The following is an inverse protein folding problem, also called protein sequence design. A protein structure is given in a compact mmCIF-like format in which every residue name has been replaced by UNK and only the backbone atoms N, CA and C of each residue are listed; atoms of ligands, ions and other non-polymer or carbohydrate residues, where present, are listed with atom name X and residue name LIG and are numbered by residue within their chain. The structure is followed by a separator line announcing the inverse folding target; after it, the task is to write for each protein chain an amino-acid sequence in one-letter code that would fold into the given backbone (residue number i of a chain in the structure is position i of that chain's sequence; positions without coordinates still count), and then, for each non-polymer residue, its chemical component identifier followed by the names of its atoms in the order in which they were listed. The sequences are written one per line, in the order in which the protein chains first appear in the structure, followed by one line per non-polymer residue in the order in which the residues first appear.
data_IF_321176088344
#
_entry.id   IF_321176088344
#
_cell.length_a   1.000
_cell.length_b   1.000
_cell.length_c   1.000
_cell.angle_alpha   90.00
_cell.angle_beta   90.00
_cell.angle_gamma   90.00
#
_symmetry.space_group_name_H-M   'P 1'
#
loop_
_entity.id
_entity.type
_entity.pdbx_description
1 polymer ?
#
# COMPACT_ATOMS: atom_id res chain seq x y z
N UNK A 1 6.03 30.80 21.14
CA UNK A 1 4.44 29.74 21.11
C UNK A 1 4.57 28.16 20.30
N UNK A 2 4.47 28.64 18.87
CA UNK A 2 3.96 27.55 18.05
C UNK A 2 5.00 26.70 17.57
N UNK A 3 6.75 26.58 17.82
CA UNK A 3 7.95 26.03 17.70
C UNK A 3 7.92 25.06 18.77
N UNK A 4 6.94 25.21 19.75
CA UNK A 4 7.47 24.57 21.06
C UNK A 4 6.15 23.50 20.94
N UNK A 5 4.99 24.04 20.17
CA UNK A 5 3.65 23.47 19.87
C UNK A 5 3.96 21.96 19.12
N UNK A 6 4.83 21.91 18.60
CA UNK A 6 5.18 21.31 17.53
C UNK A 6 6.61 20.56 17.76
N UNK A 7 7.30 20.58 18.41
CA UNK A 7 8.28 20.33 19.24
C UNK A 7 7.98 19.46 20.03
N UNK A 8 6.73 19.26 21.24
CA UNK A 8 6.25 18.81 21.43
C UNK A 8 5.53 17.47 20.82
N UNK A 9 4.58 18.30 19.78
CA UNK A 9 3.73 16.65 19.38
C UNK A 9 4.54 16.16 18.13
N UNK A 10 5.78 16.24 17.59
CA UNK A 10 6.73 15.04 17.08
C UNK A 10 7.47 14.52 17.94
N UNK A 11 7.13 14.83 19.42
CA UNK A 11 8.20 13.90 20.62
C UNK A 11 6.57 12.98 20.99
N UNK A 12 5.72 13.09 20.81
CA UNK A 12 4.92 11.83 21.41
C UNK A 12 4.47 10.93 19.75
N UNK A 13 5.40 9.89 19.82
CA UNK A 13 5.74 8.92 18.80
C UNK A 13 4.93 7.74 19.68
N UNK A 14 3.77 6.71 19.13
CA UNK A 14 3.96 5.96 19.39
C UNK A 14 3.98 4.87 18.95
N UNK A 15 4.82 3.71 19.67
CA UNK A 15 5.61 2.28 19.19
C UNK A 15 4.73 2.39 17.65
N UNK A 16 5.34 1.80 16.80
CA UNK A 16 5.13 1.55 15.47
C UNK A 16 4.63 0.55 15.65
N UNK A 17 3.51 0.16 15.35
CA UNK A 17 2.67 -1.29 15.36
C UNK A 17 2.85 -1.36 13.99
N UNK A 18 4.09 -2.47 13.84
CA UNK A 18 3.51 -2.78 12.18
C UNK A 18 1.99 -4.31 12.21
N UNK A 19 1.62 -4.07 11.22
CA UNK A 19 0.34 -4.93 10.80
C UNK A 19 1.60 -6.30 10.80
N UNK A 20 2.06 -7.59 11.58
CA UNK A 20 3.10 -7.97 10.69
C UNK A 20 1.92 -9.45 10.94
N UNK A 21 1.02 -9.27 9.79
CA UNK A 21 0.28 -10.81 9.19
C UNK A 21 0.57 -11.90 9.77
N UNK A 22 1.83 -12.19 9.22
CA UNK A 22 2.39 -13.50 9.01
C UNK A 22 3.08 -13.69 10.57
N UNK A 23 3.36 -12.75 11.59
CA UNK A 23 4.42 -12.85 12.92
C UNK A 23 3.27 -13.20 13.46
N UNK A 24 1.86 -12.66 13.65
CA UNK A 24 0.69 -13.13 14.65
C UNK A 24 0.41 -14.83 14.15
N UNK A 25 0.45 -15.09 12.75
CA UNK A 25 -0.26 -16.16 12.31
C UNK A 25 0.79 -17.27 12.85
N UNK A 26 1.75 -16.95 13.33
CA UNK A 26 3.44 -18.22 13.49
C UNK A 26 3.93 -17.76 14.12
N UNK A 27 3.85 -16.60 15.43
CA UNK A 27 4.56 -16.43 16.53
C UNK A 27 5.84 -16.26 16.53
N UNK A 28 6.31 -15.59 15.16
CA UNK A 28 8.03 -15.38 14.92
C UNK A 28 7.62 -14.25 15.08
N UNK A 29 9.21 -13.70 15.91
CA UNK A 29 9.47 -12.11 15.61
C UNK A 29 10.05 -12.06 14.08
N UNK A 30 10.18 -10.18 13.79
CA UNK A 30 10.52 -9.89 12.56
C UNK A 30 11.75 -10.27 12.39
N UNK A 31 12.73 -10.49 13.44
CA UNK A 31 14.58 -11.04 13.24
C UNK A 31 13.97 -12.42 12.34
N UNK A 32 13.22 -13.16 12.72
CA UNK A 32 13.56 -14.19 12.21
C UNK A 32 13.23 -14.34 10.96
N UNK A 33 12.73 -13.34 10.25
CA UNK A 33 12.32 -13.49 8.40
C UNK A 33 13.81 -12.64 7.87
N UNK A 34 14.26 -11.55 8.60
CA UNK A 34 14.70 -10.27 8.19
C UNK A 34 15.95 -10.00 9.07
N UNK A 35 17.11 -9.43 8.11
CA UNK A 35 18.56 -9.37 8.84
C UNK A 35 18.65 -8.20 8.72
N UNK A 36 18.20 -6.94 7.82
CA UNK A 36 17.95 -5.93 7.97
C UNK A 36 16.61 -5.14 6.84
N UNK A 37 15.47 -4.25 7.35
CA UNK A 37 14.55 -3.96 6.61
C UNK A 37 15.11 -3.36 5.31
N UNK A 38 14.62 -3.58 4.19
CA UNK A 38 13.78 -4.57 3.66
C UNK A 38 14.48 -6.07 3.15
N UNK A 39 15.81 -6.22 3.98
CA UNK A 39 16.33 -7.49 3.40
C UNK A 39 15.84 -8.80 3.85
N UNK A 40 15.80 -9.78 3.26
CA UNK A 40 15.03 -11.14 3.66
C UNK A 40 16.19 -11.78 3.89
N UNK A 41 16.28 -12.40 5.20
CA UNK A 41 17.26 -13.70 5.29
C UNK A 41 16.93 -15.27 4.76
N UNK A 42 17.53 -16.06 4.88
CA UNK A 42 17.58 -17.61 4.29
C UNK A 42 16.20 -18.04 4.36
N UNK A 43 15.86 -18.09 6.07
CA UNK A 43 14.38 -18.29 6.22
C UNK A 43 13.00 -17.42 5.37
N UNK A 44 13.33 -16.25 5.35
CA UNK A 44 12.81 -15.07 4.92
C UNK A 44 12.18 -15.37 3.43
N UNK A 45 13.43 -15.97 2.84
CA UNK A 45 13.34 -16.16 1.14
C UNK A 45 12.14 -17.55 0.90
N UNK A 46 12.89 -18.80 1.84
CA UNK A 46 12.18 -20.04 2.09
C UNK A 46 11.09 -19.90 2.37
N UNK A 47 10.17 -18.83 3.28
CA UNK A 47 8.73 -18.94 3.72
C UNK A 47 8.46 -17.98 2.42
N UNK A 48 8.42 -17.07 1.80
CA UNK A 48 8.29 -16.44 1.12
C UNK A 48 7.74 -17.70 -0.33
N UNK A 49 8.91 -18.54 -0.59
CA UNK A 49 8.79 -18.81 -1.57
C UNK A 49 7.90 -20.32 -1.42
N UNK A 50 7.53 -20.82 -0.43
CA UNK A 50 6.62 -21.73 -0.05
C UNK A 50 4.88 -20.86 0.06
N UNK A 51 5.01 -20.00 -0.14
CA UNK A 51 3.30 -19.00 -0.43
C UNK A 51 3.26 -18.22 1.08
N UNK A 52 4.33 -18.11 2.17
CA UNK A 52 3.95 -18.10 3.06
C UNK A 52 3.65 -19.00 4.13
N UNK A 53 4.50 -20.09 4.18
CA UNK A 53 3.88 -21.02 4.65
C UNK A 53 5.25 -21.75 5.75
N UNK A 54 5.04 -21.93 6.47
CA UNK A 54 6.06 -23.02 6.96
C UNK A 54 5.87 -24.62 7.03
N UNK A 55 5.08 -24.95 6.01
CA UNK A 55 4.61 -26.61 5.58
C UNK A 55 4.27 -27.18 6.80
N UNK A 56 3.56 -26.42 7.39
CA UNK A 56 2.98 -27.91 9.24
C UNK A 56 1.73 -27.02 9.33
N UNK A 57 0.80 -28.03 10.31
CA UNK A 57 -0.86 -27.60 10.12
C UNK A 57 -0.81 -26.25 10.57
N UNK A 58 -0.61 -25.16 11.22
CA UNK A 58 -0.89 -23.86 11.07
C UNK A 58 -0.85 -23.18 9.69
N UNK A 59 -0.39 -23.95 8.40
CA UNK A 59 -0.86 -23.05 7.57
C UNK A 59 -2.16 -23.27 7.22
N UNK A 60 -3.01 -23.83 7.60
CA UNK A 60 -4.58 -24.04 7.02
C UNK A 60 -4.94 -23.19 8.02
N UNK A 61 -6.05 -22.47 6.87
CA UNK A 61 -7.00 -21.63 7.46
C UNK A 61 -7.94 -21.99 8.43
N UNK A 62 -7.85 -22.79 9.37
CA UNK A 62 -8.14 -23.47 10.66
C UNK A 62 -7.96 -22.71 11.34
N UNK A 63 -6.22 -22.73 11.73
CA UNK A 63 -5.33 -22.69 12.94
C UNK A 63 -5.72 -20.81 12.71
N UNK A 64 -5.85 -20.27 11.67
CA UNK A 64 -5.90 -18.90 12.20
C UNK A 64 -7.43 -18.56 13.30
N UNK A 65 -6.59 -17.67 14.05
CA UNK A 65 -7.72 -16.76 14.95
C UNK A 65 -8.61 -15.94 14.13
N UNK A 66 -10.39 -16.66 14.85
CA UNK A 66 -11.71 -16.18 14.14
C UNK A 66 -11.50 -14.68 13.85
N UNK A 67 -10.88 -14.19 15.16
CA UNK A 67 -10.75 -12.39 14.95
C UNK A 67 -9.47 -11.73 13.89
N UNK A 68 -8.80 -12.35 13.73
CA UNK A 68 -7.90 -12.39 12.30
C UNK A 68 -8.62 -12.65 10.87
N UNK A 69 -9.18 -10.82 10.83
CA UNK A 69 -9.60 -10.35 9.42
C UNK A 69 -8.85 -9.96 8.88
N UNK A 70 -8.33 -10.45 7.20
CA UNK A 70 -6.96 -10.07 6.83
C UNK A 70 -7.68 -9.06 5.36
N UNK A 71 -7.93 -7.91 5.72
CA UNK A 71 -8.53 -6.93 5.37
C UNK A 71 -7.22 -5.75 5.85
N UNK A 72 -6.78 -5.14 5.09
CA UNK A 72 -5.92 -3.44 5.52
C UNK A 72 -6.89 -2.70 4.55
N UNK A 73 -6.77 -1.64 5.48
CA UNK A 73 -6.91 -0.35 4.73
C UNK A 73 -6.00 0.70 4.26
N UNK A 74 -5.82 1.26 2.99
CA UNK A 74 -4.79 2.65 2.95
C UNK A 74 -5.55 3.47 2.08
N UNK A 75 -5.34 4.92 3.02
CA UNK A 75 -5.85 6.01 2.54
C UNK A 75 -4.89 7.28 2.47
N UNK A 76 -4.68 7.65 1.22
CA UNK A 76 -3.30 8.52 1.16
C UNK A 76 -4.20 10.15 1.39
N UNK A 77 -4.23 10.46 2.65
CA UNK A 77 -4.79 12.10 2.44
C UNK A 77 -3.47 12.90 2.19
N UNK A 78 -3.81 14.08 1.16
CA UNK A 78 -2.94 14.88 0.53
C UNK A 78 -2.86 16.67 1.26
N UNK A 79 -2.08 17.03 1.61
CA UNK A 79 -2.72 18.76 1.09
C UNK A 79 -1.53 19.02 0.02
N UNK A 80 -1.77 19.99 -0.48
CA UNK A 80 -1.13 20.52 -1.90
C UNK A 80 -1.12 21.95 -1.51
N UNK A 81 -0.10 22.75 -2.01
CA UNK A 81 0.27 24.05 -2.13
C UNK A 81 0.99 24.42 -3.66
N UNK A 82 0.21 25.12 -4.64
CA UNK A 82 1.26 24.66 -5.60
C UNK A 82 0.84 26.19 -6.55
N UNK A 83 2.65 27.10 -6.48
CA UNK A 83 2.26 28.49 -7.64
C UNK A 83 2.51 28.27 -8.76
N UNK A 84 2.13 28.70 -9.83
CA UNK A 84 2.24 28.91 -11.17
C UNK A 84 1.81 29.81 -12.00
N UNK A 85 2.97 30.48 -11.79
CA UNK A 85 3.23 31.74 -12.64
C UNK A 85 3.01 32.15 -14.39
N UNK A 86 2.36 33.17 -14.73
CA UNK A 86 2.17 33.38 -16.15
C UNK A 86 0.64 32.46 -16.86
N UNK A 87 -0.34 32.24 -15.29
CA UNK A 87 -1.46 31.54 -15.54
C UNK A 87 -2.53 32.83 -16.21
N UNK A 88 -3.19 32.46 -17.23
CA UNK A 88 -3.72 33.55 -17.82
C UNK A 88 -5.37 33.68 -16.80
N UNK A 89 -5.69 34.81 -16.44
CA UNK A 89 -6.41 35.58 -15.89
C UNK A 89 -7.68 35.88 -16.16
N UNK A 90 -8.88 35.94 -15.89
CA UNK A 90 -9.82 37.41 -16.22
C UNK A 90 -9.99 38.51 -15.53
N UNK A 91 -9.74 39.29 -16.20
CA UNK A 91 -9.43 40.90 -15.48
C UNK A 91 -10.47 41.11 -14.47
N UNK A 92 -11.58 40.66 -15.08
CA UNK A 92 -13.16 40.90 -14.20
C UNK A 92 -12.91 39.17 -13.29
N UNK A 93 -13.30 38.49 -12.82
CA UNK A 93 -13.64 37.17 -12.39
C UNK A 93 -14.73 37.36 -12.66
N UNK A 94 -14.72 35.79 -13.91
CA UNK A 94 -15.90 35.24 -14.55
C UNK A 94 -16.14 35.76 -15.57
N UNK A 95 -15.65 36.46 -15.68
CA UNK A 95 -16.12 37.63 -17.38
C UNK A 95 -14.88 37.45 -18.11
N UNK A 96 -14.38 36.62 -18.91
CA UNK A 96 -13.72 36.12 -20.17
C UNK A 96 -13.55 37.38 -21.33
N UNK A 97 -14.58 38.10 -21.42
CA UNK A 97 -15.34 39.41 -22.55
C UNK A 97 -14.09 40.03 -21.95
N UNK A 98 -14.19 40.87 -21.31
CA UNK A 98 -13.63 41.98 -20.67
C UNK A 98 -11.71 42.01 -20.55
N UNK A 99 -11.55 40.78 -21.10
CA UNK A 99 -9.99 40.88 -21.14
C UNK A 99 -9.35 40.01 -20.36
N UNK A 100 -8.10 39.25 -20.80
CA UNK A 100 -7.62 38.61 -20.09
C UNK A 100 -6.14 38.93 -19.08
N UNK A 101 -5.17 38.55 -18.06
CA UNK A 101 -4.49 38.96 -17.92
C UNK A 101 -3.13 37.95 -17.54
N UNK A 102 -1.82 38.18 -17.45
CA UNK A 102 -1.10 36.75 -16.98
C UNK A 102 -0.99 37.95 -15.35
N UNK A 103 -1.04 36.68 -14.27
CA UNK A 103 -0.57 36.87 -13.20
C UNK A 103 -0.16 35.33 -12.06
N UNK A 104 0.37 35.65 -11.58
CA UNK A 104 0.95 34.36 -10.23
C UNK A 104 -0.43 33.44 -9.92
N UNK A 105 -0.72 32.29 -10.05
CA UNK A 105 -2.17 31.77 -9.31
C UNK A 105 -1.72 30.77 -8.08
N UNK A 106 -1.21 31.34 -6.87
CA UNK A 106 -1.42 29.82 -6.19
C UNK A 106 -2.48 29.78 -5.86
N UNK A 107 -2.51 27.87 -5.92
CA UNK A 107 -3.73 26.99 -5.21
C UNK A 107 -3.39 26.31 -4.31
N UNK A 108 -4.31 25.96 -3.34
CA UNK A 108 -4.19 25.07 -2.16
C UNK A 108 -5.42 24.34 -1.67
N UNK A 109 -4.84 22.96 -1.49
CA UNK A 109 -5.75 21.95 -1.25
C UNK A 109 -5.62 21.21 -0.09
N UNK A 110 -6.53 20.18 0.28
CA UNK A 110 -6.89 18.91 0.53
C UNK A 110 -7.16 17.99 -0.82
N UNK A 111 -6.28 17.08 -0.79
CA UNK A 111 -6.90 15.96 -1.79
C UNK A 111 -6.53 14.37 -1.27
N UNK A 112 -7.49 13.63 -1.83
CA UNK A 112 -7.14 12.14 -1.70
C UNK A 112 -7.12 11.92 -2.52
N UNK A 113 -5.53 11.08 -2.84
CA UNK A 113 -5.20 10.15 -3.54
C UNK A 113 -5.36 8.83 -3.34
N UNK A 114 -6.74 8.47 -3.04
CA UNK A 114 -7.41 7.39 -3.38
C UNK A 114 -7.31 6.08 -1.85
N UNK A 115 -8.40 5.38 -1.96
CA UNK A 115 -8.82 4.22 -0.89
C UNK A 115 -8.15 2.68 -1.53
N UNK A 116 -7.19 1.96 -0.91
CA UNK A 116 -7.24 0.85 -1.03
C UNK A 116 -7.85 -0.20 -0.23
N UNK A 117 -8.42 -1.11 -0.45
CA UNK A 117 -9.19 -2.33 0.61
C UNK A 117 -8.36 -2.95 -0.01
N UNK A 118 -7.42 -4.08 0.96
CA UNK A 118 -6.41 -5.00 0.42
C UNK A 118 -6.91 -6.41 1.49
N UNK A 119 -7.37 -7.23 0.79
CA UNK A 119 -7.29 -8.87 1.36
C UNK A 119 -6.80 -9.99 0.97
N UNK A 120 -6.02 -10.54 1.41
CA UNK A 120 -4.90 -11.43 1.26
C UNK A 120 -4.91 -12.37 2.44
N UNK A 121 -5.17 -13.38 1.90
CA UNK A 121 -5.36 -14.96 2.87
C UNK A 121 -4.69 -16.22 1.93
N UNK A 122 -4.79 -17.19 3.03
CA UNK A 122 -5.21 -18.72 2.57
C UNK A 122 -6.30 -19.32 2.35
N UNK A 123 -7.18 -19.86 1.41
CA UNK A 123 -8.41 -20.67 1.28
C UNK A 123 -8.28 -21.95 1.59
N UNK A 124 -7.13 -22.53 1.21
CA UNK A 124 -6.81 -23.90 1.86
C UNK A 124 -5.02 -24.12 2.11
N UNK A 125 -4.83 -25.12 2.60
CA UNK A 125 -3.38 -25.12 3.46
C UNK A 125 -2.86 -24.71 1.63
N UNK A 126 -2.71 -24.86 0.54
CA UNK A 126 -1.90 -24.66 -0.03
C UNK A 126 -2.37 -23.89 -1.28
N UNK A 127 -3.85 -23.05 -0.75
CA UNK A 127 -4.60 -22.33 -1.86
C UNK A 127 -4.28 -20.64 -1.10
N UNK A 128 -3.91 -20.18 -1.77
CA UNK A 128 -3.72 -18.59 -1.11
C UNK A 128 -4.63 -17.40 -2.09
N UNK A 129 -5.19 -16.53 -2.08
CA UNK A 129 -5.74 -15.28 -2.60
C UNK A 129 -5.37 -14.14 -2.09
N UNK A 130 -5.78 -13.17 -3.14
CA UNK A 130 -5.37 -11.56 -2.85
C UNK A 130 -6.25 -10.98 -3.59
N UNK A 131 -6.84 -9.66 -3.13
CA UNK A 131 -7.80 -9.06 -3.90
C UNK A 131 -7.78 -7.30 -3.07
N UNK A 132 -7.67 -6.83 -4.15
CA UNK A 132 -7.51 -5.09 -4.05
C UNK A 132 -7.95 -4.23 -4.66
N UNK A 133 -9.02 -4.25 -4.77
CA UNK A 133 -9.98 -2.59 -5.48
C UNK A 133 -8.78 -1.45 -4.77
N UNK A 134 -8.55 -0.37 -5.83
CA UNK A 134 -8.19 0.49 -5.42
C UNK A 134 -9.06 1.78 -6.01
N UNK A 135 -9.09 2.82 -5.47
CA UNK A 135 -10.07 3.74 -5.82
C UNK A 135 -9.26 5.29 -6.33
N UNK A 136 -9.94 5.58 -7.46
CA UNK A 136 -8.39 7.08 -7.74
C UNK A 136 -8.97 8.13 -6.83
N UNK A 137 -8.28 9.04 -6.81
CA UNK A 137 -9.08 10.40 -6.18
C UNK A 137 -10.45 10.95 -7.05
N UNK A 138 -10.86 10.55 -7.54
CA UNK A 138 -12.64 10.47 -8.33
C UNK A 138 -13.60 9.71 -7.43
N UNK A 139 -13.08 8.43 -6.45
CA UNK A 139 -13.59 7.34 -6.42
C UNK A 139 -13.87 7.00 -7.01
N UNK A 140 -13.40 6.34 -8.23
CA UNK A 140 -14.14 5.52 -9.25
C UNK A 140 -12.86 3.95 -9.07
N UNK A 141 -13.69 3.00 -8.90
CA UNK A 141 -12.58 1.94 -8.20
C UNK A 141 -12.37 0.79 -9.13
N UNK A 142 -11.35 0.51 -9.48
CA UNK A 142 -10.57 -1.09 -10.17
C UNK A 142 -10.04 -1.54 -9.21
N UNK A 143 -9.65 -2.98 -9.75
CA UNK A 143 -9.05 -3.83 -9.04
C UNK A 143 -7.35 -3.91 -9.47
N UNK A 144 -6.60 -3.60 -8.64
CA UNK A 144 -5.00 -3.18 -9.02
C UNK A 144 -4.75 -5.03 -8.84
N UNK A 145 -5.00 -5.67 -8.05
CA UNK A 145 -4.70 -6.95 -7.94
C UNK A 145 -6.11 -8.55 -7.61
N UNK A 146 -5.94 -8.94 -8.13
CA UNK A 146 -6.72 -9.95 -8.05
C UNK A 146 -6.22 -11.26 -8.61
N UNK A 147 -5.53 -12.42 -7.42
CA UNK A 147 -5.41 -13.64 -7.77
C UNK A 147 -5.76 -14.57 -6.57
N UNK A 148 -5.40 -15.91 -7.44
CA UNK A 148 -5.41 -17.14 -6.51
C UNK A 148 -3.89 -17.77 -7.22
N UNK A 149 -3.67 -18.39 -6.21
CA UNK A 149 -2.58 -18.88 -5.84
C UNK A 149 -1.99 -20.44 -5.65
N UNK A 150 -1.70 -21.46 -6.31
CA UNK A 150 -1.68 -23.18 -5.86
C UNK A 150 -0.72 -22.83 -5.60
N UNK A 151 0.00 -23.07 -4.02
CA UNK A 151 1.36 -23.63 -3.80
C UNK A 151 1.90 -24.71 -3.24
N UNK A 152 3.26 -24.57 -3.71
CA UNK A 152 4.07 -26.12 -2.81
C UNK A 152 3.12 -27.64 -4.09
N UNK A 153 2.85 -27.26 -5.19
CA UNK A 153 2.39 -28.36 -6.02
C UNK A 153 3.37 -29.28 -6.13
N UNK A 154 2.83 -31.03 -6.22
CA UNK A 154 3.43 -31.88 -6.61
C UNK A 154 3.93 -32.08 -4.78
N UNK A 155 3.73 -31.49 -3.77
CA UNK A 155 4.66 -31.33 -2.69
C UNK A 155 6.37 -30.39 -2.84
N UNK A 156 6.23 -29.74 -4.01
CA UNK A 156 7.55 -29.05 -4.17
C UNK A 156 7.38 -27.47 -4.13
N UNK A 157 8.44 -26.66 -3.27
CA UNK A 157 7.97 -24.90 -3.12
C UNK A 157 8.18 -24.61 -4.11
N UNK A 158 9.26 -25.09 -4.92
CA UNK A 158 9.75 -25.15 -6.71
C UNK A 158 8.60 -24.81 -7.21
N UNK A 159 8.13 -25.16 -6.94
CA UNK A 159 6.77 -25.54 -8.29
C UNK A 159 5.03 -24.65 -7.93
N UNK A 160 5.06 -23.65 -7.70
CA UNK A 160 4.02 -22.77 -7.71
C UNK A 160 3.08 -21.98 -9.00
N UNK A 161 1.76 -22.02 -9.19
CA UNK A 161 0.52 -21.18 -10.44
C UNK A 161 -0.06 -20.36 -9.81
N UNK A 162 0.40 -18.94 -10.12
CA UNK A 162 -0.45 -17.89 -9.93
C UNK A 162 -0.99 -17.60 -10.92
N UNK A 163 -2.93 -17.50 -10.78
CA UNK A 163 -3.69 -16.83 -11.61
C UNK A 163 -4.49 -15.54 -11.49
N UNK A 164 -4.50 -15.04 -12.62
CA UNK A 164 -5.39 -13.32 -12.10
C UNK A 164 -4.76 -12.39 -12.69
N UNK A 165 -4.88 -11.66 -12.43
CA UNK A 165 -3.84 -9.70 -11.71
C UNK A 165 -3.37 -9.50 -11.05
N UNK A 166 -1.76 -9.42 -11.50
CA UNK A 166 -0.93 -9.86 -10.34
C UNK A 166 0.31 -8.44 -10.86
N UNK A 167 1.23 -8.26 -9.56
CA UNK A 167 2.21 -7.41 -10.47
C UNK A 167 3.21 -8.55 -10.39
N UNK A 168 4.35 -8.19 -11.22
CA UNK A 168 5.54 -8.97 -11.18
C UNK A 168 6.73 -8.50 -10.37
N UNK A 169 7.13 -9.61 -9.98
CA UNK A 169 8.42 -9.52 -8.10
C UNK A 169 9.16 -8.70 -9.13
N UNK A 170 8.87 -7.68 -9.07
CA UNK A 170 10.08 -6.54 -9.96
C UNK A 170 11.16 -6.24 -8.53
N UNK A 171 12.36 -5.77 -9.01
CA UNK A 171 12.58 -4.64 -7.43
C UNK A 171 12.33 -3.46 -6.70
N UNK A 172 11.67 -2.97 -7.64
CA UNK A 172 10.17 -1.76 -6.97
C UNK A 172 8.97 -1.94 -7.81
N UNK A 173 8.00 -1.71 -6.80
CA UNK A 173 6.73 -2.42 -7.05
C UNK A 173 6.17 -1.35 -7.97
N UNK A 174 5.39 -1.86 -8.77
CA UNK A 174 5.15 -0.85 -10.34
C UNK A 174 4.16 -0.06 -9.46
N UNK A 175 3.14 -0.20 -8.83
CA UNK A 175 2.54 0.56 -8.09
C UNK A 175 3.24 1.32 -6.76
N UNK A 176 4.14 1.32 -6.52
CA UNK A 176 4.86 2.16 -5.38
C UNK A 176 6.00 2.42 -5.74
N UNK A 177 5.67 4.07 -6.58
CA UNK A 177 6.72 4.91 -7.19
C UNK A 177 7.34 5.30 -5.94
N UNK A 178 8.77 5.52 -6.28
CA UNK A 178 9.87 5.82 -5.06
C UNK A 178 9.84 7.54 -5.49
N UNK A 179 9.63 8.49 -6.53
CA UNK A 179 9.69 9.45 -6.96
C UNK A 179 8.42 10.74 -5.95
N UNK A 180 9.08 11.88 -5.52
CA UNK A 180 7.96 13.00 -5.24
C UNK A 180 7.83 13.32 -6.77
N UNK A 181 6.32 13.48 -6.53
CA UNK A 181 5.49 14.20 -8.13
C UNK A 181 5.30 15.54 -7.48
N UNK A 182 5.43 16.30 -8.20
CA UNK A 182 4.96 18.01 -7.82
C UNK A 182 3.31 18.03 -7.79
N UNK A 183 2.40 17.01 -8.35
CA UNK A 183 0.74 16.67 -8.39
C UNK A 183 1.21 15.60 -6.99
N UNK A 184 0.21 15.65 -6.37
CA UNK A 184 -0.06 15.11 -5.50
C UNK A 184 -1.10 13.73 -5.85
N UNK A 185 -0.85 12.73 -5.18
CA UNK A 185 -1.74 11.32 -5.43
C UNK A 185 -2.13 11.65 -6.97
N UNK A 186 -2.36 9.53 -7.04
CA UNK A 186 -2.67 9.08 -8.34
C UNK A 186 -4.20 8.67 -7.84
#
# INVERSE_FOLDING_TARGET
MFVFVLGMLLSLRPPARAIPAFARKYDLPCSACHEAWPKLNDFGIAFRDRGYQLGNEKDSPIWQNPSYWPITFRITPQWHRESSSNNVVDTVPGDPALGQTFQNVTTDGFDFGGLDIWAAGTLYKDISFSVLPSSDSSGSFHFENVFVRFDNLLGNRWMNVKVGKFELDNLVSEKRMLFLSNNGGF
#
